data_IF_114393667307
#
_entry.id   IF_114393667307
#
_cell.length_a   1.000
_cell.length_b   1.000
_cell.length_c   1.000
_cell.angle_alpha   90.00
_cell.angle_beta   90.00
_cell.angle_gamma   90.00
#
_symmetry.space_group_name_H-M   'P 1'
#
loop_
_entity.id
_entity.type
_entity.pdbx_description
1 polymer ?
#
# COMPACT_ATOMS: atom_id res chain seq x y z
N UNK A 1 -20.61 -8.57 -24.53
CA UNK A 1 -19.48 -8.18 -23.31
C UNK A 1 -20.52 -8.73 -22.41
N UNK A 2 -19.67 -9.71 -21.14
CA UNK A 2 -20.86 -9.57 -19.95
C UNK A 2 -20.61 -8.37 -19.55
N UNK A 3 -21.78 -7.91 -18.50
CA UNK A 3 -21.21 -7.04 -17.75
C UNK A 3 -21.22 -7.77 -16.11
N UNK A 4 -19.62 -6.89 -15.51
CA UNK A 4 -18.96 -7.71 -14.72
C UNK A 4 -19.44 -7.45 -13.57
N UNK A 5 -20.79 -8.33 -12.90
CA UNK A 5 -21.33 -8.58 -11.62
C UNK A 5 -20.04 -8.77 -10.72
N UNK A 6 -20.09 -7.92 -9.89
CA UNK A 6 -19.07 -8.17 -8.69
C UNK A 6 -19.84 -8.03 -7.57
N UNK A 7 -19.31 -9.78 -6.69
CA UNK A 7 -19.81 -9.56 -5.31
C UNK A 7 -18.48 -9.28 -4.37
N UNK A 8 -18.79 -8.51 -3.53
CA UNK A 8 -18.17 -8.46 -2.40
C UNK A 8 -18.71 -8.48 -1.03
N UNK A 9 -17.70 -8.75 -0.13
CA UNK A 9 -17.97 -9.04 1.35
C UNK A 9 -17.29 -7.87 2.46
N UNK A 10 -17.80 -6.96 3.32
CA UNK A 10 -17.44 -6.03 4.33
C UNK A 10 -17.58 -6.88 4.98
N UNK A 11 -16.70 -6.80 6.25
CA UNK A 11 -16.40 -7.04 7.77
C UNK A 11 -15.79 -6.20 8.56
N UNK A 12 -16.56 -5.71 9.53
CA UNK A 12 -16.28 -4.54 10.05
C UNK A 12 -16.79 -4.85 11.72
N UNK A 13 -15.62 -5.56 12.55
CA UNK A 13 -16.46 -6.57 13.64
C UNK A 13 -15.60 -5.61 15.11
N UNK A 14 -14.98 -4.28 14.53
CA UNK A 14 -14.31 -3.58 15.54
C UNK A 14 -14.65 -1.99 15.58
N UNK A 15 -16.03 -1.96 15.61
CA UNK A 15 -16.73 -0.87 15.57
C UNK A 15 -17.83 -0.20 16.54
N UNK A 16 -18.49 0.59 16.66
CA UNK A 16 -19.30 0.91 17.38
C UNK A 16 -20.33 0.20 16.79
N UNK A 17 -20.82 0.21 15.26
CA UNK A 17 -22.07 -0.46 14.71
C UNK A 17 -20.93 -2.44 14.05
N UNK A 18 -20.77 -3.06 14.58
CA UNK A 18 -20.39 -3.99 13.87
C UNK A 18 -21.14 -4.74 13.37
N UNK A 19 -20.47 -4.87 11.93
CA UNK A 19 -21.54 -5.18 10.84
C UNK A 19 -20.68 -6.08 9.32
N UNK A 20 -21.56 -7.18 8.82
CA UNK A 20 -21.22 -7.67 7.56
C UNK A 20 -22.38 -7.19 6.49
N UNK A 21 -21.35 -6.80 5.52
CA UNK A 21 -22.02 -6.39 4.22
C UNK A 21 -22.00 -7.00 2.78
N UNK A 22 -22.78 -7.97 2.48
CA UNK A 22 -22.17 -8.28 1.13
C UNK A 22 -23.18 -7.88 0.46
N UNK A 23 -22.23 -7.30 -1.20
CA UNK A 23 -22.61 -6.19 -1.76
C UNK A 23 -22.44 -6.96 -3.39
N UNK A 24 -23.44 -6.74 -4.09
CA UNK A 24 -23.83 -6.85 -5.51
C UNK A 24 -23.18 -5.98 -6.09
N UNK A 25 -22.31 -5.48 -7.18
CA UNK A 25 -21.93 -4.19 -7.67
C UNK A 25 -22.77 -4.85 -9.10
N UNK A 26 -23.32 -4.06 -10.11
CA UNK A 26 -24.21 -4.43 -10.96
C UNK A 26 -23.13 -3.71 -12.04
N UNK A 27 -22.54 -2.74 -11.79
CA UNK A 27 -21.69 -1.83 -12.34
C UNK A 27 -21.13 -0.15 -12.07
N UNK A 28 -20.25 0.29 -12.78
CA UNK A 28 -19.82 1.49 -12.23
C UNK A 28 -20.65 2.54 -12.67
N UNK A 29 -21.25 2.56 -13.53
CA UNK A 29 -22.36 3.13 -14.25
C UNK A 29 -23.80 3.10 -13.67
N UNK A 30 -24.34 1.55 -13.12
CA UNK A 30 -25.45 1.47 -12.82
C UNK A 30 -25.60 1.76 -11.34
N UNK A 31 -24.47 1.19 -10.67
CA UNK A 31 -24.17 1.16 -8.65
C UNK A 31 -24.19 -0.10 -8.57
N UNK A 32 -24.90 -0.35 -7.16
CA UNK A 32 -24.71 -1.54 -6.16
C UNK A 32 -26.03 -2.02 -5.47
N UNK A 33 -26.35 -2.97 -5.09
CA UNK A 33 -27.17 -3.66 -3.84
C UNK A 33 -26.23 -3.76 -2.49
N UNK A 34 -26.87 -3.19 -1.48
CA UNK A 34 -25.77 -3.64 -0.08
C UNK A 34 -27.18 -3.87 0.85
N UNK A 35 -26.51 -5.06 1.06
CA UNK A 35 -26.80 -5.79 2.44
C UNK A 35 -26.54 -5.97 3.44
N UNK A 36 -27.32 -5.48 4.64
CA UNK A 36 -26.18 -5.32 5.56
C UNK A 36 -27.00 -6.14 6.91
N UNK A 37 -26.17 -7.01 7.79
CA UNK A 37 -26.53 -7.11 9.18
C UNK A 37 -25.38 -6.86 10.07
N UNK A 38 -26.56 -6.34 11.05
CA UNK A 38 -25.37 -6.61 12.74
C UNK A 38 -24.90 -7.70 12.75
N UNK A 39 -23.81 -7.57 13.05
CA UNK A 39 -22.80 -8.78 13.80
C UNK A 39 -22.16 -8.97 14.96
N UNK A 40 -22.10 -10.12 15.54
CA UNK A 40 -20.90 -10.18 16.70
C UNK A 40 -19.99 -11.33 16.49
N UNK A 41 -18.74 -11.69 17.01
CA UNK A 41 -18.01 -12.45 17.52
C UNK A 41 -18.74 -13.77 18.35
N UNK A 42 -18.80 -14.79 17.99
CA UNK A 42 -19.23 -15.69 18.88
C UNK A 42 -18.54 -16.35 19.30
N UNK A 43 -18.13 -17.52 19.17
CA UNK A 43 -17.31 -18.49 20.44
C UNK A 43 -15.93 -18.70 19.20
N UNK A 44 -14.86 -17.48 19.63
CA UNK A 44 -13.79 -16.89 19.15
C UNK A 44 -13.61 -16.27 18.12
N UNK A 45 -13.86 -17.07 16.63
CA UNK A 45 -13.85 -17.00 15.11
C UNK A 45 -14.67 -16.96 14.60
N UNK A 46 -16.47 -17.20 14.84
CA UNK A 46 -17.15 -17.37 14.83
C UNK A 46 -17.93 -16.49 14.57
N UNK A 47 -18.47 -15.78 13.18
CA UNK A 47 -19.42 -13.82 13.34
C UNK A 47 -20.97 -14.54 13.48
N UNK A 48 -21.10 -14.42 13.68
CA UNK A 48 -22.86 -14.23 14.12
C UNK A 48 -23.61 -12.72 13.37
N UNK A 49 -24.43 -12.97 12.72
CA UNK A 49 -24.80 -11.95 12.01
C UNK A 49 -26.41 -11.95 12.22
N UNK A 50 -27.16 -10.95 11.54
CA UNK A 50 -28.80 -10.44 11.79
C UNK A 50 -28.55 -9.52 10.79
N UNK A 51 -29.06 -9.96 9.30
CA UNK A 51 -29.76 -8.68 8.39
C UNK A 51 -30.86 -7.88 9.02
N UNK A 52 -30.66 -6.92 9.05
CA UNK A 52 -31.32 -5.34 9.31
C UNK A 52 -31.89 -4.44 8.44
N UNK A 53 -30.88 -4.17 7.52
CA UNK A 53 -31.27 -3.26 5.92
C UNK A 53 -30.51 -3.78 4.47
N UNK A 54 -31.28 -3.68 3.96
CA UNK A 54 -30.53 -3.23 2.34
C UNK A 54 -31.55 -2.33 1.64
N UNK A 55 -30.35 -1.89 0.45
CA UNK A 55 -30.83 -0.88 -0.09
C UNK A 55 -29.95 -0.74 -0.94
N UNK A 56 -30.73 -0.52 -2.66
CA UNK A 56 -30.10 -0.15 -3.91
C UNK A 56 -29.82 1.26 -3.93
N UNK A 57 -28.09 1.41 -4.45
CA UNK A 57 -27.45 2.83 -4.36
C UNK A 57 -27.54 2.63 -6.15
N UNK A 58 -28.34 3.50 -6.57
CA UNK A 58 -28.00 3.87 -8.37
C UNK A 58 -27.23 4.70 -8.34
N UNK A 59 -26.57 4.91 -9.41
CA UNK A 59 -26.11 6.23 -9.94
C UNK A 59 -26.26 7.26 -10.31
N UNK A 60 -27.36 7.46 -10.85
CA UNK A 60 -28.42 8.23 -11.64
C UNK A 60 -29.34 8.53 -10.80
N UNK A 61 -29.33 8.25 -9.54
CA UNK A 61 -30.14 8.90 -8.78
C UNK A 61 -29.62 9.44 -7.29
N UNK A 62 -30.02 10.91 -6.66
CA UNK A 62 -29.88 11.03 -5.41
C UNK A 62 -29.73 10.28 -3.92
N UNK A 63 -30.95 9.64 -4.43
CA UNK A 63 -31.30 9.01 -3.10
C UNK A 63 -31.08 7.39 -2.85
N UNK A 64 -30.96 6.60 -2.18
CA UNK A 64 -31.38 5.21 -1.93
C UNK A 64 -32.16 4.87 -2.02
N UNK A 65 -32.72 3.67 -2.67
CA UNK A 65 -33.90 2.89 -3.05
C UNK A 65 -33.85 1.99 -1.71
N UNK A 66 -34.74 1.80 -0.72
CA UNK A 66 -34.69 0.58 0.18
C UNK A 66 -35.03 -1.00 -0.83
N UNK A 67 -34.60 -1.85 -0.26
CA UNK A 67 -34.81 -3.26 -0.86
C UNK A 67 -36.31 -3.44 0.15
N UNK A 68 -36.56 -4.10 -0.57
CA UNK A 68 -38.44 -4.59 -0.02
C UNK A 68 -38.71 -5.61 1.29
N UNK A 69 -37.54 -5.97 1.55
CA UNK A 69 -37.42 -7.11 2.15
C UNK A 69 -37.74 -6.43 4.17
N UNK A 70 -38.91 -7.34 4.81
CA UNK A 70 -39.10 -6.91 5.92
C UNK A 70 -38.39 -7.47 7.30
N UNK A 71 -37.02 -7.17 7.10
CA UNK A 71 -36.22 -7.97 7.53
C UNK A 71 -36.99 -7.88 9.57
N UNK A 72 -37.91 -7.02 9.59
CA UNK A 72 -38.10 -7.09 11.43
C UNK A 72 -39.24 -8.51 11.84
N UNK A 73 -39.83 -8.70 10.12
CA UNK A 73 -40.83 -10.24 10.44
C UNK A 73 -40.20 -11.78 9.75
N UNK A 74 -38.90 -11.36 9.84
CA UNK A 74 -38.34 -12.81 9.27
C UNK A 74 -38.23 -13.51 10.46
N UNK A 75 -37.27 -12.99 11.52
CA UNK A 75 -37.41 -13.41 12.70
C UNK A 75 -36.21 -14.26 12.88
N UNK A 76 -35.99 -15.62 13.03
CA UNK A 76 -34.75 -16.64 13.07
C UNK A 76 -33.76 -16.60 11.40
N UNK A 77 -35.08 -16.23 10.27
CA UNK A 77 -34.48 -16.64 9.16
C UNK A 77 -33.53 -15.45 8.91
N UNK A 78 -33.37 -14.23 9.06
CA UNK A 78 -32.31 -13.28 9.32
C UNK A 78 -30.90 -13.43 9.88
N UNK A 79 -31.35 -14.35 10.88
CA UNK A 79 -30.34 -14.71 11.42
C UNK A 79 -29.18 -16.00 10.49
N UNK A 80 -28.06 -15.64 10.57
CA UNK A 80 -26.95 -16.65 10.07
C UNK A 80 -25.26 -16.28 11.06
N UNK A 81 -24.59 -17.42 10.60
CA UNK A 81 -23.31 -17.32 10.77
C UNK A 81 -22.27 -17.95 9.73
N UNK A 82 -21.38 -17.31 9.96
CA UNK A 82 -19.97 -17.76 8.92
C UNK A 82 -18.48 -17.70 9.78
N UNK A 83 -18.47 -18.98 9.82
CA UNK A 83 -17.02 -19.81 10.22
C UNK A 83 -16.18 -19.66 8.59
N UNK A 84 -15.14 -19.05 9.70
CA UNK A 84 -13.66 -19.16 8.63
C UNK A 84 -13.10 -20.77 8.50
N UNK A 85 -13.08 -21.23 7.84
CA UNK A 85 -12.41 -22.28 7.37
C UNK A 85 -10.66 -22.35 7.42
N UNK A 86 -10.17 -21.23 6.48
CA UNK A 86 -9.45 -21.18 6.34
C UNK A 86 -9.06 -19.38 5.89
N UNK A 87 -7.99 -19.33 6.20
CA UNK A 87 -7.24 -17.91 6.14
C UNK A 87 -5.68 -18.01 5.44
N UNK A 88 -5.83 -17.93 4.27
CA UNK A 88 -3.95 -17.72 3.27
C UNK A 88 -3.11 -17.51 4.36
N UNK A 89 -1.84 -17.60 4.66
CA UNK A 89 -1.02 -16.90 5.51
C UNK A 89 -0.69 -15.02 5.21
N UNK A 90 -1.03 -14.93 3.62
CA UNK A 90 -0.94 -13.36 3.08
C UNK A 90 -2.28 -12.78 3.53
N UNK A 91 -3.37 -13.36 4.21
CA UNK A 91 -4.43 -12.59 4.68
C UNK A 91 -5.36 -12.64 3.21
N UNK A 92 -4.93 -12.63 2.17
CA UNK A 92 -5.58 -12.01 0.53
C UNK A 92 -6.72 -13.17 0.05
N UNK A 93 -6.59 -14.64 0.90
CA UNK A 93 -7.59 -15.13 0.53
C UNK A 93 -8.16 -15.84 1.72
N UNK A 94 -9.71 -16.05 1.90
CA UNK A 94 -10.44 -16.12 3.08
C UNK A 94 -11.57 -17.38 2.42
N UNK A 95 -11.63 -18.49 3.28
CA UNK A 95 -12.75 -19.52 2.99
C UNK A 95 -14.09 -19.28 4.16
N UNK A 96 -15.00 -19.66 3.61
CA UNK A 96 -15.87 -19.48 5.00
C UNK A 96 -17.00 -19.89 5.18
N UNK A 97 -17.84 -20.92 5.61
CA UNK A 97 -18.58 -21.70 5.60
C UNK A 97 -20.00 -21.04 5.97
N UNK A 98 -21.33 -20.81 5.69
CA UNK A 98 -22.57 -20.34 6.08
C UNK A 98 -23.15 -21.45 6.16
N UNK A 99 -23.94 -20.75 7.81
CA UNK A 99 -25.09 -21.70 8.21
C UNK A 99 -25.86 -22.72 7.18
N UNK A 100 -26.19 -22.17 6.00
CA UNK A 100 -27.26 -22.81 5.18
C UNK A 100 -25.79 -23.98 4.16
N UNK A 101 -24.92 -24.45 4.76
CA UNK A 101 -24.06 -24.74 4.28
C UNK A 101 -22.82 -24.26 2.33
N UNK A 102 -23.39 -23.18 2.34
CA UNK A 102 -22.82 -22.36 1.47
C UNK A 102 -21.00 -22.23 2.00
N UNK A 103 -20.20 -22.34 0.64
CA UNK A 103 -19.21 -22.03 0.81
C UNK A 103 -18.65 -20.82 0.27
N UNK A 104 -18.16 -19.52 0.84
CA UNK A 104 -17.33 -18.49 0.20
C UNK A 104 -16.11 -18.47 0.00
N UNK A 105 -15.73 -18.14 -1.31
CA UNK A 105 -14.39 -18.03 -1.36
C UNK A 105 -14.01 -16.71 -1.93
N UNK A 106 -13.51 -15.87 -0.89
CA UNK A 106 -12.94 -14.41 -0.95
C UNK A 106 -11.61 -14.08 -1.18
N UNK A 107 -11.55 -13.61 -1.95
CA UNK A 107 -10.05 -12.84 -2.33
C UNK A 107 -10.07 -11.30 -2.16
N UNK A 108 -9.08 -10.96 -0.87
CA UNK A 108 -9.02 -9.73 -0.53
C UNK A 108 -8.79 -8.91 -2.10
N UNK A 109 -9.74 -7.93 -2.03
CA UNK A 109 -9.05 -6.76 -3.34
C UNK A 109 -7.67 -6.28 -2.91
N UNK A 110 -6.86 -6.67 -3.23
CA UNK A 110 -5.30 -6.45 -3.30
C UNK A 110 -5.22 -4.96 -3.86
N UNK A 111 -4.75 -3.35 -3.40
CA UNK A 111 -4.91 -2.62 -3.47
C UNK A 111 -3.38 -2.33 -4.45
N UNK A 112 -3.41 -1.60 -5.22
CA UNK A 112 -1.71 -1.70 -6.47
C UNK A 112 -0.97 -1.76 -5.49
N UNK A 113 -0.91 -0.88 -4.52
CA UNK A 113 0.57 -0.73 -3.84
C UNK A 113 1.12 -2.21 -3.38
N UNK A 114 -0.08 -2.95 -2.49
CA UNK A 114 0.08 -4.33 -1.89
C UNK A 114 0.63 -4.58 -3.01
N UNK A 115 0.19 -5.02 -4.24
CA UNK A 115 0.76 -5.77 -5.06
C UNK A 115 1.87 -5.52 -5.48
N UNK A 116 2.28 -4.38 -5.81
CA UNK A 116 4.03 -3.85 -5.54
C UNK A 116 5.01 -4.51 -4.10
N UNK A 117 4.39 -4.10 -3.21
CA UNK A 117 5.09 -4.39 -1.52
C UNK A 117 4.83 -6.00 -1.63
N UNK A 118 4.01 -7.41 -2.20
CA UNK A 118 4.11 -8.57 -2.43
C UNK A 118 4.91 -8.92 -3.66
N UNK A 119 5.28 -7.92 -4.51
CA UNK A 119 6.08 -8.59 -5.92
C UNK A 119 7.76 -8.02 -5.20
N UNK A 120 7.79 -7.28 -4.30
CA UNK A 120 9.32 -7.10 -3.57
C UNK A 120 9.33 -7.68 -3.15
N UNK A 121 8.52 -8.37 -2.42
CA UNK A 121 9.03 -9.01 -0.96
C UNK A 121 9.34 -10.98 -1.59
N UNK A 122 8.47 -11.31 -2.77
CA UNK A 122 8.84 -12.40 -3.00
C UNK A 122 9.70 -12.31 -4.57
N UNK A 123 10.32 -10.71 -4.85
CA UNK A 123 11.18 -11.14 -5.90
C UNK A 123 10.76 -11.04 -7.10
N UNK A 124 9.45 -11.24 -7.27
CA UNK A 124 9.03 -11.64 -9.02
C UNK A 124 7.78 -10.68 -9.02
N UNK A 125 7.94 -10.18 -10.75
CA UNK A 125 7.14 -9.64 -11.12
C UNK A 125 7.53 -7.46 -10.47
N UNK A 126 8.25 -7.42 -9.90
CA UNK A 126 8.52 -5.98 -9.26
C UNK A 126 8.43 -4.92 -10.54
N UNK A 127 9.08 -4.74 -11.87
CA UNK A 127 8.70 -4.29 -12.87
C UNK A 127 7.69 -4.16 -12.98
N UNK A 128 6.78 -4.57 -13.33
CA UNK A 128 5.17 -4.67 -13.86
C UNK A 128 4.36 -4.28 -13.20
N UNK A 129 4.28 -4.45 -11.55
CA UNK A 129 3.52 -3.60 -10.28
C UNK A 129 4.11 -2.25 -10.75
N UNK A 130 5.12 -1.81 -10.63
CA UNK A 130 5.99 -0.66 -10.90
C UNK A 130 5.19 0.05 -11.68
N UNK A 131 4.90 -0.62 -13.09
CA UNK A 131 4.75 -0.03 -14.21
C UNK A 131 3.45 0.57 -14.13
N UNK A 132 2.67 -0.39 -13.88
CA UNK A 132 0.74 -0.37 -13.26
C UNK A 132 0.83 0.43 -12.33
N UNK A 133 1.12 0.66 -11.19
CA UNK A 133 1.28 1.88 -9.92
C UNK A 133 1.74 3.49 -10.74
N UNK A 134 2.38 3.58 -11.70
CA UNK A 134 3.28 4.54 -12.39
C UNK A 134 1.68 4.81 -13.37
N UNK A 135 1.03 4.41 -14.13
CA UNK A 135 0.13 4.48 -15.09
C UNK A 135 -1.12 4.57 -14.28
N UNK A 136 -1.49 4.19 -13.32
CA UNK A 136 -2.39 4.77 -12.74
C UNK A 136 -2.58 5.89 -11.53
N UNK A 137 -1.28 6.69 -11.75
CA UNK A 137 -1.32 7.78 -10.86
C UNK A 137 -0.95 8.92 -11.98
N UNK A 138 -0.80 8.60 -13.11
CA UNK A 138 -0.67 9.17 -14.81
C UNK A 138 -2.40 9.90 -14.77
N UNK A 139 -3.43 9.36 -14.21
CA UNK A 139 -4.83 9.82 -14.19
C UNK A 139 -5.08 10.40 -13.25
N UNK A 140 -4.38 11.11 -12.06
CA UNK A 140 -4.69 11.79 -10.90
C UNK A 140 -4.58 13.34 -11.12
N UNK A 141 -3.93 13.35 -11.83
CA UNK A 141 -3.63 14.55 -12.24
C UNK A 141 -2.44 15.76 -11.63
N UNK A 142 -2.14 14.99 -10.43
CA UNK A 142 -1.08 15.59 -9.75
C UNK A 142 0.25 15.08 -9.91
N UNK A 143 1.08 15.99 -9.75
CA UNK A 143 2.50 15.75 -10.06
C UNK A 143 3.12 15.46 -8.95
N UNK A 144 4.30 14.27 -8.86
CA UNK A 144 4.30 13.77 -7.61
C UNK A 144 5.62 14.73 -7.16
N UNK A 145 6.01 14.88 -6.04
CA UNK A 145 7.03 15.71 -5.62
C UNK A 145 8.14 14.83 -4.87
N UNK A 146 9.59 15.10 -4.59
CA UNK A 146 10.57 14.69 -3.49
C UNK A 146 9.78 15.13 -2.34
N UNK A 147 8.61 14.29 -1.60
CA UNK A 147 8.24 14.77 0.07
C UNK A 147 9.46 14.55 1.13
N UNK A 148 9.21 15.38 2.11
CA UNK A 148 9.63 15.34 3.37
C UNK A 148 9.63 14.33 4.14
N UNK A 149 10.41 14.13 4.91
CA UNK A 149 10.58 12.61 5.99
C UNK A 149 11.56 12.03 5.32
N UNK A 150 11.26 10.49 5.93
CA UNK A 150 12.09 9.40 5.97
C UNK A 150 11.68 8.27 5.44
N UNK A 151 12.44 7.71 4.32
CA UNK A 151 12.08 6.74 3.21
C UNK A 151 12.53 5.97 3.31
N UNK A 152 12.78 4.61 3.64
CA UNK A 152 13.27 3.11 4.10
C UNK A 152 13.32 2.76 2.24
N UNK A 153 14.80 2.72 1.60
CA UNK A 153 14.55 1.98 0.42
C UNK A 153 14.30 0.56 0.66
N UNK A 154 13.28 -0.14 -0.20
CA UNK A 154 13.19 -1.88 0.16
C UNK A 154 12.95 -2.57 -1.32
N UNK A 155 13.69 -1.14 -2.66
CA UNK A 155 14.06 -2.45 -4.02
C UNK A 155 14.80 -1.39 -4.95
N UNK A 156 15.60 -1.98 -5.80
CA UNK A 156 16.44 -1.01 -6.74
C UNK A 156 16.37 -2.37 -7.55
N UNK A 157 16.38 -1.50 -8.92
CA UNK A 157 16.59 -2.30 -10.32
C UNK A 157 17.64 -2.50 -10.75
N UNK A 158 19.28 -2.43 -9.49
CA UNK A 158 19.93 -2.77 -10.27
C UNK A 158 20.78 -3.84 -9.45
N UNK A 159 21.72 -4.15 -9.96
CA UNK A 159 22.17 -5.87 -8.94
C UNK A 159 23.04 -4.84 -8.13
N UNK A 160 22.91 -5.34 -6.78
CA UNK A 160 24.04 -4.86 -5.76
C UNK A 160 24.99 -5.63 -6.30
N UNK A 161 26.30 -4.65 -5.95
CA UNK A 161 28.05 -5.28 -6.03
C UNK A 161 28.64 -6.13 -4.62
N UNK A 162 29.65 -6.66 -4.20
CA UNK A 162 29.71 -7.16 -2.71
C UNK A 162 30.55 -5.93 -2.24
N UNK A 163 30.32 -4.71 -2.97
CA UNK A 163 30.88 -3.52 -1.87
C UNK A 163 30.19 -2.53 -1.41
N UNK A 164 29.79 -2.54 -0.24
CA UNK A 164 28.33 -1.83 -0.09
C UNK A 164 28.51 -0.71 0.23
N UNK A 165 30.07 -0.11 0.55
CA UNK A 165 30.20 1.51 0.45
C UNK A 165 29.88 1.58 -0.21
N UNK A 166 30.18 1.12 -2.15
CA UNK A 166 29.86 1.67 -2.81
C UNK A 166 28.62 1.94 -3.21
N UNK A 167 27.54 0.57 -2.99
CA UNK A 167 26.50 0.61 -3.10
C UNK A 167 25.84 1.71 -2.25
N UNK A 168 25.90 1.74 -0.83
CA UNK A 168 25.42 2.63 -0.04
C UNK A 168 26.05 4.14 -0.75
N UNK A 169 26.99 4.65 -1.35
CA UNK A 169 27.19 5.95 -1.92
C UNK A 169 26.19 6.06 -3.25
N UNK A 170 26.08 5.12 -4.03
CA UNK A 170 25.63 4.91 -5.18
C UNK A 170 23.97 5.30 -4.49
N UNK A 171 23.51 4.90 -3.42
CA UNK A 171 22.44 4.97 -2.43
C UNK A 171 21.18 3.89 -3.26
N UNK A 172 21.83 2.89 -3.41
CA UNK A 172 21.16 1.92 -3.61
C UNK A 172 20.93 0.68 -2.45
N UNK A 173 20.89 1.25 -1.15
CA UNK A 173 20.64 1.29 -0.01
C UNK A 173 20.16 1.57 1.30
N UNK A 174 19.72 1.33 2.03
CA UNK A 174 19.56 2.46 3.20
C UNK A 174 18.61 2.76 3.48
N UNK A 175 18.44 3.98 4.41
CA UNK A 175 17.66 5.27 4.75
C UNK A 175 17.92 6.58 3.86
N UNK A 176 17.16 7.05 3.13
CA UNK A 176 17.30 8.46 2.56
C UNK A 176 16.14 9.16 3.11
N UNK A 177 16.08 10.35 4.05
CA UNK A 177 15.96 11.61 4.83
C UNK A 177 16.26 12.97 3.89
N UNK A 178 15.00 13.28 3.78
CA UNK A 178 14.23 14.37 2.82
C UNK A 178 14.19 15.60 4.24
N UNK A 179 14.86 16.61 4.06
CA UNK A 179 14.95 17.41 5.04
C UNK A 179 14.15 18.71 4.35
N UNK A 180 13.55 19.71 5.12
CA UNK A 180 13.43 21.09 5.03
C UNK A 180 14.18 21.76 4.28
N UNK A 181 13.79 22.88 3.25
CA UNK A 181 14.81 23.70 2.89
C UNK A 181 15.75 22.80 1.39
N UNK A 182 15.46 21.81 0.90
CA UNK A 182 16.58 21.17 -0.06
C UNK A 182 17.61 20.42 0.62
N UNK A 183 17.51 19.82 1.74
CA UNK A 183 18.73 18.60 2.56
C UNK A 183 17.83 17.49 2.07
N UNK A 184 18.91 16.92 2.23
CA UNK A 184 18.82 15.21 1.79
C UNK A 184 19.92 14.31 2.54
N UNK A 185 19.90 13.46 3.28
CA UNK A 185 20.68 12.53 3.55
C UNK A 185 20.81 10.91 3.27
N UNK A 186 21.52 10.22 3.07
CA UNK A 186 21.29 8.62 2.96
C UNK A 186 21.71 8.32 4.10
N UNK A 187 21.41 7.55 4.99
CA UNK A 187 21.83 6.59 6.27
C UNK A 187 21.55 4.91 5.70
N UNK A 188 23.06 4.46 6.08
CA UNK A 188 23.32 3.07 5.90
C UNK A 188 24.13 2.08 7.04
N UNK A 189 22.97 1.33 7.64
CA UNK A 189 23.35 0.58 8.36
C UNK A 189 24.56 -0.28 8.27
N UNK A 190 25.62 -0.34 8.65
CA UNK A 190 26.62 -1.47 8.58
C UNK A 190 27.30 -2.23 9.87
N UNK A 191 28.04 -3.13 9.62
CA UNK A 191 28.46 -4.06 10.53
C UNK A 191 29.01 -3.94 12.02
N UNK A 192 28.96 -4.51 13.11
CA UNK A 192 29.39 -3.71 14.52
C UNK A 192 28.76 -2.04 14.60
N UNK A 193 28.01 -2.00 14.29
CA UNK A 193 27.05 -1.04 15.10
C UNK A 193 27.65 1.00 13.92
N UNK A 194 28.77 0.61 13.16
CA UNK A 194 28.59 1.60 12.49
C UNK A 194 27.89 2.24 11.68
N UNK A 195 27.61 3.02 11.21
CA UNK A 195 26.50 3.68 10.06
C UNK A 195 27.58 4.44 8.79
N UNK A 196 27.13 4.18 7.34
CA UNK A 196 27.58 4.97 6.75
C UNK A 196 26.56 6.22 6.57
N UNK A 197 27.40 7.62 6.24
CA UNK A 197 26.18 9.03 5.80
C UNK A 197 26.68 9.63 5.11
N UNK A 198 25.86 10.05 4.25
CA UNK A 198 26.25 11.37 3.25
C UNK A 198 25.35 12.19 3.22
N UNK A 199 25.73 13.26 3.37
CA UNK A 199 24.65 14.68 3.47
C UNK A 199 25.36 15.27 2.18
N UNK A 200 23.87 16.00 1.77
CA UNK A 200 24.10 16.72 0.66
C UNK A 200 22.86 17.80 0.58
N UNK A 201 22.39 17.86 -0.89
CA UNK A 201 21.57 19.11 -1.27
C UNK A 201 20.36 18.96 -2.23
N UNK A 202 19.63 19.32 -3.20
CA UNK A 202 19.16 19.26 -3.71
C UNK A 202 18.31 20.50 -4.40
N UNK A 203 17.78 20.71 -5.47
CA UNK A 203 17.22 21.60 -6.08
C UNK A 203 16.00 21.07 -7.45
N UNK A 204 14.82 21.95 -7.25
CA UNK A 204 13.91 21.06 -8.83
C UNK A 204 14.66 21.89 -9.76
N UNK A 205 14.77 21.29 -10.69
CA UNK A 205 15.15 21.63 -12.38
C UNK A 205 14.11 21.17 -13.25
N UNK A 206 13.49 20.71 -13.12
CA UNK A 206 12.26 20.89 -13.77
C UNK A 206 10.65 19.82 -12.84
N UNK A 207 9.97 19.50 -13.71
CA UNK A 207 8.98 19.03 -13.48
C UNK A 207 9.23 17.32 -12.94
N UNK A 208 9.13 17.20 -11.37
CA UNK A 208 9.37 15.94 -10.86
C UNK A 208 10.83 15.51 -11.08
N UNK A 209 11.73 16.59 -11.43
CA UNK A 209 13.30 16.52 -11.32
C UNK A 209 13.87 17.20 -10.86
N UNK A 210 14.88 16.31 -10.00
CA UNK A 210 15.61 17.30 -8.96
C UNK A 210 17.40 16.91 -9.39
N UNK A 211 17.90 18.26 -9.08
CA UNK A 211 19.51 17.75 -8.85
C UNK A 211 19.78 17.55 -7.80
N UNK A 212 20.75 16.60 -7.47
CA UNK A 212 21.37 16.10 -5.94
C UNK A 212 22.83 16.44 -5.76
N UNK A 213 22.81 17.05 -4.82
CA UNK A 213 24.59 16.91 -4.85
C UNK A 213 25.04 16.94 -3.44
N UNK A 214 25.72 15.72 -3.31
CA UNK A 214 25.79 15.07 -2.04
C UNK A 214 27.56 15.28 -1.83
N UNK A 215 27.62 16.09 -0.51
CA UNK A 215 29.62 16.75 -0.54
C UNK A 215 30.06 15.74 0.97
N UNK A 216 29.16 15.34 2.09
CA UNK A 216 29.84 15.23 3.24
C UNK A 216 29.40 13.94 3.57
N UNK A 217 30.33 12.79 3.13
CA UNK A 217 30.12 11.33 3.66
C UNK A 217 31.06 11.19 4.87
N UNK A 218 30.34 10.52 5.72
CA UNK A 218 30.87 10.11 6.98
C UNK A 218 30.67 8.40 7.39
N UNK A 219 32.03 7.96 7.83
CA UNK A 219 31.67 7.04 8.84
C UNK A 219 31.76 7.11 10.51
N UNK A 220 29.99 6.78 11.00
CA UNK A 220 29.45 6.79 12.17
C UNK A 220 30.14 5.78 12.87
N UNK A 221 30.26 5.89 14.40
CA UNK A 221 30.20 5.13 15.07
C UNK A 221 30.14 5.37 16.46
N UNK A 222 29.57 5.22 17.27
CA UNK A 222 28.72 5.69 18.52
C UNK A 222 28.69 6.90 18.25
N UNK A 223 29.34 8.30 19.30
CA UNK A 223 29.34 9.97 19.41
C UNK A 223 30.24 10.00 17.99
N UNK A 224 31.23 9.28 17.42
CA UNK A 224 32.14 9.93 16.43
C UNK A 224 32.02 9.83 15.09
N UNK A 225 32.65 10.59 14.18
CA UNK A 225 32.20 10.55 12.84
C UNK A 225 33.30 10.89 12.00
N UNK A 226 34.30 9.68 11.18
CA UNK A 226 34.84 10.24 10.50
C UNK A 226 34.94 10.11 9.06
N UNK A 227 35.06 11.34 8.54
CA UNK A 227 34.71 12.33 7.34
C UNK A 227 35.94 11.14 6.24
N UNK A 228 34.86 11.08 5.19
CA UNK A 228 35.38 10.58 4.09
C UNK A 228 35.37 11.95 3.10
N UNK A 229 36.25 11.97 2.08
CA UNK A 229 36.48 12.30 0.74
C UNK A 229 35.94 11.87 -0.26
N UNK A 230 34.56 12.01 -0.66
CA UNK A 230 33.40 11.67 -1.58
C UNK A 230 32.35 12.43 -1.78
N UNK A 231 32.82 12.76 -3.18
CA UNK A 231 31.25 13.49 -3.60
C UNK A 231 30.83 13.14 -4.61
N UNK A 232 29.01 12.91 -5.23
CA UNK A 232 28.12 12.63 -5.96
C UNK A 232 27.46 14.14 -6.12
N UNK A 233 27.11 13.95 -7.94
CA UNK A 233 25.73 14.57 -8.45
C UNK A 233 25.30 13.76 -8.83
N UNK A 234 23.84 13.98 -9.08
CA UNK A 234 23.29 13.01 -10.29
C UNK A 234 22.01 13.34 -10.11
N UNK A 235 20.96 12.79 -10.92
CA UNK A 235 19.39 13.64 -11.00
C UNK A 235 18.87 12.57 -10.81
N UNK A 236 17.54 12.91 -10.16
CA UNK A 236 16.85 12.32 -9.39
C UNK A 236 15.30 12.63 -9.98
N UNK A 237 14.69 11.75 -10.71
CA UNK A 237 13.18 12.14 -11.15
C UNK A 237 12.00 10.83 -10.25
N UNK A 238 11.66 11.87 -9.65
CA UNK A 238 9.83 11.21 -9.43
C UNK A 238 8.83 10.68 -10.11
N UNK A 239 8.58 9.45 -10.50
CA UNK A 239 7.75 8.77 -11.22
C UNK A 239 6.25 8.62 -10.14
N UNK A 240 6.51 8.50 -9.35
CA UNK A 240 5.06 8.13 -8.31
C UNK A 240 5.59 8.69 -6.59
N UNK A 241 4.66 9.28 -5.95
CA UNK A 241 4.80 9.62 -4.82
C UNK A 241 3.51 9.81 -4.15
N UNK A 242 3.30 8.79 -3.05
CA UNK A 242 2.18 9.02 -1.99
C UNK A 242 2.84 9.38 -0.94
N UNK A 243 1.86 8.76 0.62
CA UNK A 243 2.23 9.15 1.67
C UNK A 243 3.19 7.99 2.28
N UNK A 244 2.66 6.96 1.65
CA UNK A 244 3.82 5.68 2.25
C UNK A 244 4.98 4.79 1.23
N UNK A 245 4.64 5.15 -0.24
CA UNK A 245 5.63 4.70 -0.71
C UNK A 245 5.79 5.64 -1.96
N UNK A 246 7.59 5.43 -2.63
CA UNK A 246 7.90 6.61 -3.80
C UNK A 246 8.24 5.74 -4.46
N UNK A 247 8.63 6.16 -5.95
CA UNK A 247 8.79 5.44 -7.00
C UNK A 247 10.16 6.65 -7.42
N UNK A 248 11.27 6.39 -7.52
CA UNK A 248 12.23 7.36 -8.22
C UNK A 248 13.09 6.59 -9.14
N UNK A 249 12.93 7.29 -10.24
CA UNK A 249 14.64 7.10 -11.36
C UNK A 249 15.77 8.33 -11.00
N UNK A 250 16.94 7.40 -11.38
CA UNK A 250 18.10 7.73 -10.76
C UNK A 250 19.04 7.83 -12.25
N UNK A 251 20.55 8.54 -12.00
CA UNK A 251 21.12 8.38 -13.36
C UNK A 251 21.02 6.52 -13.70
N UNK A 252 20.92 6.84 -15.02
CA UNK A 252 21.64 5.07 -16.20
C UNK A 252 19.94 4.49 -16.12
N UNK A 253 19.18 5.61 -15.27
CA UNK A 253 17.53 4.69 -15.53
C UNK A 253 17.66 3.58 -14.39
N UNK A 254 18.34 3.62 -13.26
CA UNK A 254 18.13 3.31 -12.27
C UNK A 254 16.69 3.33 -11.30
N UNK A 255 15.89 1.97 -11.20
CA UNK A 255 14.59 2.59 -10.67
C UNK A 255 14.54 2.25 -9.49
N UNK A 256 14.30 3.17 -8.03
CA UNK A 256 14.31 3.14 -6.37
C UNK A 256 13.00 2.97 -6.09
N UNK A 257 12.57 2.00 -5.09
CA UNK A 257 11.46 2.02 -4.46
C UNK A 257 11.32 2.06 -2.89
N UNK A 258 11.19 3.24 -2.27
CA UNK A 258 11.26 4.23 -1.29
C UNK A 258 9.74 3.74 -0.14
N UNK A 259 9.52 3.21 0.92
CA UNK A 259 8.81 3.09 2.07
C UNK A 259 8.95 4.38 2.80
N UNK A 260 8.13 4.92 2.74
CA UNK A 260 7.63 5.71 4.31
C UNK A 260 8.13 4.87 5.70
N UNK A 261 8.97 5.89 6.39
CA UNK A 261 9.03 4.66 7.91
C UNK A 261 8.16 5.20 8.98
N UNK A 262 7.44 6.05 9.21
CA UNK A 262 6.63 6.22 9.67
C UNK A 262 5.34 5.46 9.56
N UNK A 263 4.93 5.05 8.40
CA UNK A 263 3.94 3.89 7.40
C UNK A 263 4.03 2.42 8.44
N UNK A 264 5.08 1.78 9.25
CA UNK A 264 5.35 1.10 9.52
C UNK A 264 4.87 0.52 11.38
N UNK A 265 4.53 1.64 11.65
CA UNK A 265 3.91 1.34 12.92
C UNK A 265 2.44 0.86 13.36
#
# INVERSE_FOLDING_TARGET
MAEDKFVFQEVYLRTNDPRVSNIVSFSDAIGELKVEAAASIGDGKRILFRFDRAAFSFKFLPFKVPYPVPFKLLGDEAKGWLDTTYLSHSGNLRISRGNKGTTFVLQKQTQPRQKLLTAISSGVGVREEIDKLISLNKNSGAEPELEEGEWQMIWNSQTVTDSWLENAANGLMGKQIVGKNGGIKYVVDILLGLKFSMTGTFVKSAPKVYEVTMDDAAIIGGPFGYPLEFGKKFILEILFSDDKVRISRGDNGIIFVHSRTNALR
#
